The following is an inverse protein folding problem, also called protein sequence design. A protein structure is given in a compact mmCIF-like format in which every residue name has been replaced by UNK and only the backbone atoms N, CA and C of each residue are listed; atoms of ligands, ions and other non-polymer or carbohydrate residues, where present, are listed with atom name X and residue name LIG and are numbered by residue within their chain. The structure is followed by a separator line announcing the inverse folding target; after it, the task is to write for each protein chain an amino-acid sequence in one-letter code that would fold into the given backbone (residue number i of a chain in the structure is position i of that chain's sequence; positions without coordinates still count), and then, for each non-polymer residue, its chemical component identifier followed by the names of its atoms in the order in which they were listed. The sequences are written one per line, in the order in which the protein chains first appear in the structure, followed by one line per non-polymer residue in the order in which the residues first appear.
data_IF_384338687270
#
_entry.id   IF_384338687270
#
_cell.length_a   1.000
_cell.length_b   1.000
_cell.length_c   1.000
_cell.angle_alpha   90.00
_cell.angle_beta   90.00
_cell.angle_gamma   90.00
#
_symmetry.space_group_name_H-M   'P 1'
#
loop_
_entity.id
_entity.type
_entity.pdbx_description
1 polymer ?
#
# COMPACT_ATOMS: atom_id res chain seq x y z
N UNK A 1 -12.69 17.58 9.24
CA UNK A 1 -11.45 16.10 10.06
C UNK A 1 -12.31 16.89 11.71
N UNK A 2 -13.17 15.26 12.21
CA UNK A 2 -13.15 16.06 13.55
C UNK A 2 -12.59 15.97 14.50
N UNK A 3 -11.90 14.14 14.44
CA UNK A 3 -10.71 14.47 15.69
C UNK A 3 -9.70 13.53 15.45
N UNK A 4 -8.48 13.50 15.24
CA UNK A 4 -7.91 12.05 15.41
C UNK A 4 -7.35 11.00 16.97
N UNK A 5 -7.57 10.20 16.12
CA UNK A 5 -7.92 8.95 17.52
C UNK A 5 -6.53 8.36 17.65
N UNK A 6 -6.04 7.71 18.83
CA UNK A 6 -4.45 7.34 18.60
C UNK A 6 -4.19 6.02 20.24
N UNK A 7 -3.85 5.63 19.54
CA UNK A 7 -3.89 4.24 20.62
C UNK A 7 -2.54 5.14 21.84
N UNK A 8 -1.72 5.78 21.30
CA UNK A 8 -0.67 6.14 21.71
C UNK A 8 -1.12 7.70 22.30
N UNK A 9 -0.68 8.02 23.50
CA UNK A 9 -0.56 9.56 24.18
C UNK A 9 0.33 10.90 22.96
N UNK A 10 -0.62 11.44 22.28
CA UNK A 10 0.01 12.19 21.15
C UNK A 10 -0.46 13.50 21.50
N UNK A 11 -0.13 14.62 21.32
CA UNK A 11 -1.15 15.98 21.04
C UNK A 11 -1.90 15.89 20.17
N UNK A 12 -2.98 16.80 20.80
CA UNK A 12 -3.87 17.30 19.67
C UNK A 12 -4.93 15.58 19.10
N UNK A 13 -4.49 15.15 19.90
CA UNK A 13 -5.02 13.51 19.56
C UNK A 13 -6.10 13.12 20.70
N UNK A 14 -7.34 12.20 20.49
CA UNK A 14 -8.30 11.63 21.59
C UNK A 14 -8.15 10.14 21.19
N UNK A 15 -7.98 9.76 22.66
CA UNK A 15 -7.94 8.08 23.07
C UNK A 15 -8.25 7.45 21.87
N UNK A 16 -8.03 6.17 21.60
CA UNK A 16 -8.72 4.93 20.56
C UNK A 16 -9.98 4.24 21.52
N UNK A 17 -10.17 4.41 22.36
CA UNK A 17 -10.72 3.40 23.60
C UNK A 17 -12.50 4.30 23.55
N UNK A 18 -11.92 5.73 23.09
CA UNK A 18 -13.66 6.46 23.14
C UNK A 18 -13.78 6.83 21.85
N UNK A 19 -13.21 5.92 20.77
CA UNK A 19 -13.82 6.07 19.60
C UNK A 19 -15.41 5.94 19.29
N UNK A 20 -16.37 5.17 19.98
CA UNK A 20 -17.25 5.30 19.86
C UNK A 20 -18.37 6.21 20.32
N UNK A 21 -17.58 6.79 20.94
CA UNK A 21 -18.27 8.17 22.01
C UNK A 21 -18.47 9.35 20.34
N UNK A 22 -17.98 9.05 19.36
CA UNK A 22 -18.00 9.78 18.57
C UNK A 22 -18.96 9.45 16.83
N UNK A 23 -19.53 8.25 17.23
CA UNK A 23 -20.66 7.20 16.57
C UNK A 23 -21.29 8.48 15.73
N UNK A 24 -21.84 9.21 16.36
CA UNK A 24 -22.93 10.12 15.38
C UNK A 24 -22.41 11.47 14.79
N UNK A 25 -20.93 12.00 15.05
CA UNK A 25 -20.20 12.83 14.66
C UNK A 25 -19.48 12.61 13.64
N UNK A 26 -19.38 11.48 13.39
CA UNK A 26 -18.61 10.75 12.11
C UNK A 26 -19.29 10.17 10.85
N UNK A 27 -18.90 10.83 10.54
CA UNK A 27 -19.67 9.88 8.34
C UNK A 27 -18.71 8.87 8.02
N UNK A 28 -17.24 8.58 8.42
CA UNK A 28 -15.90 7.49 7.98
C UNK A 28 -14.94 8.19 8.90
N UNK A 29 -14.22 6.68 8.75
CA UNK A 29 -13.17 6.94 9.37
C UNK A 29 -11.93 6.65 8.25
N UNK A 30 -10.94 7.25 8.43
CA UNK A 30 -9.51 6.87 7.80
C UNK A 30 -8.30 6.18 8.64
N UNK A 31 -8.57 4.78 8.31
CA UNK A 31 -7.45 3.96 8.91
C UNK A 31 -6.05 4.33 8.63
N UNK A 32 -5.16 4.40 9.11
CA UNK A 32 -3.68 5.03 9.33
C UNK A 32 -2.99 4.07 9.68
N UNK A 33 -2.93 3.02 10.24
CA UNK A 33 -2.76 2.27 11.14
C UNK A 33 -1.35 0.88 10.07
N UNK A 34 -0.53 0.55 10.33
CA UNK A 34 0.29 -0.67 9.45
C UNK A 34 -0.42 -1.71 9.04
N UNK A 35 -0.75 -2.29 7.40
CA UNK A 35 -1.39 -3.44 6.82
C UNK A 35 -0.95 -4.74 7.74
N UNK A 36 0.41 -4.38 8.52
CA UNK A 36 1.05 -5.82 8.14
C UNK A 36 0.37 -6.56 9.73
N UNK A 37 0.30 -5.86 10.58
CA UNK A 37 -0.05 -5.94 12.15
C UNK A 37 -1.59 -5.63 12.63
N UNK A 38 -1.72 -4.64 12.11
CA UNK A 38 -3.19 -3.82 12.71
C UNK A 38 -4.23 -3.41 11.94
N UNK A 39 -4.07 -3.63 10.53
CA UNK A 39 -5.37 -2.97 10.03
C UNK A 39 -6.50 -3.88 9.96
N UNK A 40 -5.95 -5.21 9.76
CA UNK A 40 -7.08 -6.05 9.65
C UNK A 40 -8.29 -6.28 10.56
N UNK A 41 -7.47 -6.41 11.82
CA UNK A 41 -7.88 -6.31 12.90
C UNK A 41 -8.76 -4.77 13.68
N UNK A 42 -8.03 -3.83 13.47
CA UNK A 42 -8.98 -2.23 13.48
C UNK A 42 -9.83 -2.32 12.68
N UNK A 43 -10.16 -2.68 11.39
CA UNK A 43 -11.28 -2.71 10.28
C UNK A 43 -12.31 -2.84 10.59
N UNK A 44 -12.14 -4.69 11.15
CA UNK A 44 -13.37 -5.40 11.50
C UNK A 44 -13.98 -4.90 12.81
N UNK A 45 -13.46 -4.36 13.68
CA UNK A 45 -13.34 -3.67 15.03
C UNK A 45 -14.24 -2.24 14.74
N UNK A 46 -13.94 -1.41 13.60
CA UNK A 46 -14.40 -0.16 13.61
C UNK A 46 -15.49 -0.31 12.49
N UNK A 47 -15.64 -1.73 11.64
CA UNK A 47 -16.34 -1.66 10.18
C UNK A 47 -18.33 -1.82 11.04
N UNK A 48 -17.88 -2.43 12.02
CA UNK A 48 -19.03 -2.56 12.81
C UNK A 48 -20.10 -1.53 13.35
N UNK A 49 -19.59 -0.12 13.10
CA UNK A 49 -20.13 1.05 13.63
C UNK A 49 -20.03 2.11 12.88
N UNK A 50 -18.98 2.03 12.07
CA UNK A 50 -18.56 3.18 10.82
C UNK A 50 -18.24 2.99 9.49
N UNK A 51 -18.54 3.83 8.67
CA UNK A 51 -17.51 3.31 7.49
C UNK A 51 -16.49 3.80 7.48
N UNK A 52 -15.58 2.98 6.90
CA UNK A 52 -13.83 3.06 6.37
C UNK A 52 -13.32 3.49 5.38
N UNK A 53 -12.19 3.90 5.45
CA UNK A 53 -11.66 3.99 4.07
C UNK A 53 -9.88 3.70 4.85
N UNK A 54 -9.21 2.34 4.21
CA UNK A 54 -8.15 2.10 4.50
C UNK A 54 -6.91 2.22 3.29
N UNK A 55 -6.15 2.11 3.29
CA UNK A 55 -4.73 2.22 2.48
C UNK A 55 -3.77 0.17 2.42
N UNK A 56 -4.54 -0.46 2.47
CA UNK A 56 -4.29 -1.83 2.84
C UNK A 56 -3.36 -2.40 1.80
N UNK A 57 -2.40 -2.60 2.10
CA UNK A 57 -1.18 -3.15 0.67
C UNK A 57 -0.55 -4.57 1.01
N UNK A 58 -0.74 -5.41 1.93
CA UNK A 58 -0.65 -6.66 1.69
C UNK A 58 -1.22 -7.40 0.87
N UNK A 59 -0.41 -7.38 -0.32
CA UNK A 59 -1.02 -7.73 -1.60
C UNK A 59 -1.51 -9.36 -1.63
N UNK A 60 -0.60 -10.39 -0.85
CA UNK A 60 -0.74 -11.58 -0.50
C UNK A 60 -1.96 -11.99 0.16
N UNK A 61 -2.35 -10.91 0.66
CA UNK A 61 -3.99 -11.47 1.84
C UNK A 61 -5.05 -10.72 1.37
N UNK A 62 -4.83 -9.74 0.45
CA UNK A 62 -5.96 -8.79 -0.49
C UNK A 62 -7.39 -8.91 -0.68
N UNK A 63 -7.25 -10.40 -1.24
CA UNK A 63 -8.77 -11.41 -1.75
C UNK A 63 -9.44 -11.20 0.00
N UNK A 64 -8.88 -11.80 0.83
CA UNK A 64 -9.38 -12.35 2.05
C UNK A 64 -9.63 -11.57 2.47
N UNK A 65 -8.99 -10.15 2.65
CA UNK A 65 -9.13 -8.59 3.55
C UNK A 65 -10.77 -8.61 3.12
N UNK A 66 -10.64 -8.54 1.83
CA UNK A 66 -11.52 -7.39 1.26
C UNK A 66 -12.95 -8.65 1.11
N UNK A 67 -13.49 -9.85 1.07
CA UNK A 67 -14.22 -10.53 1.23
C UNK A 67 -14.29 -10.97 2.58
N UNK A 68 -13.61 -10.65 3.86
CA UNK A 68 -13.88 -10.56 4.83
C UNK A 68 -14.67 -9.10 5.55
N UNK A 69 -14.20 -7.90 4.92
CA UNK A 69 -14.39 -6.28 5.22
C UNK A 69 -15.71 -6.38 4.39
N UNK A 70 -15.98 -6.90 3.21
CA UNK A 70 -17.28 -6.80 2.16
C UNK A 70 -18.99 -7.83 3.23
N UNK A 71 -18.32 -9.01 3.67
CA UNK A 71 -19.07 -9.43 4.61
C UNK A 71 -19.63 -8.61 6.03
N UNK A 72 -18.77 -8.44 6.63
CA UNK A 72 -19.28 -7.49 7.90
C UNK A 72 -19.87 -6.13 7.43
N UNK A 73 -18.88 -5.54 6.25
CA UNK A 73 -19.89 -4.24 6.04
C UNK A 73 -21.15 -4.12 5.38
N UNK A 74 -21.53 -5.46 5.08
CA UNK A 74 -23.27 -5.92 4.37
C UNK A 74 -23.70 -5.73 5.78
N UNK A 75 -23.28 -6.89 6.59
CA UNK A 75 -24.59 -7.27 7.79
C UNK A 75 -24.49 -6.17 8.44
N UNK A 76 -23.39 -5.27 8.36
CA UNK A 76 -23.81 -4.10 9.46
C UNK A 76 -24.07 -2.43 8.70
N UNK A 77 -24.46 -2.43 7.73
CA UNK A 77 -24.75 -1.50 6.44
C UNK A 77 -23.69 -0.45 6.78
N UNK A 78 -23.05 -0.80 6.07
CA UNK A 78 -21.47 -0.02 6.03
C UNK A 78 -21.15 -0.06 4.78
N UNK A 79 -20.29 0.93 4.34
CA UNK A 79 -19.41 1.03 3.42
C UNK A 79 -17.95 1.14 3.58
N UNK A 80 -17.48 0.11 3.16
CA UNK A 80 -15.85 0.21 3.05
C UNK A 80 -14.72 0.39 2.00
N UNK A 81 -14.61 1.61 2.10
CA UNK A 81 -13.01 2.16 0.63
C UNK A 81 -11.79 1.12 1.04
N UNK A 82 -11.71 0.21 0.28
CA UNK A 82 -10.47 -0.88 0.83
C UNK A 82 -9.08 -0.55 -0.22
N UNK A 83 -7.85 -0.23 0.44
CA UNK A 83 -6.95 -0.19 -0.45
C UNK A 83 -6.64 0.67 -1.28
N UNK A 84 -7.07 1.85 -0.62
CA UNK A 84 -7.20 3.24 -1.74
C UNK A 84 -5.94 4.54 -1.43
N UNK A 85 -5.16 3.25 -2.05
CA UNK A 85 -3.65 4.16 -2.12
C UNK A 85 -3.45 4.07 -3.07
N UNK A 86 -1.89 4.31 -3.81
CA UNK A 86 -1.15 4.63 -4.94
C UNK A 86 -0.81 2.99 -5.60
N UNK A 87 -0.52 2.24 -4.83
CA UNK A 87 -0.64 0.92 -4.95
C UNK A 87 0.07 -0.17 -3.94
N UNK A 88 -1.26 -0.91 -3.37
CA UNK A 88 -2.70 -0.79 -4.31
C UNK A 88 -3.58 0.30 -4.53
N UNK A 89 -3.95 0.63 -5.67
CA UNK A 89 -5.17 1.30 -5.58
C UNK A 89 -4.53 2.15 -6.89
N UNK A 90 -4.00 2.98 -7.36
CA UNK A 90 -4.19 3.80 -8.48
C UNK A 90 -3.45 3.25 -10.05
N UNK A 91 -1.90 2.26 -9.41
CA UNK A 91 -1.64 1.17 -10.00
C UNK A 91 -2.33 0.07 -10.24
N UNK A 92 -3.50 -0.32 -9.54
CA UNK A 92 -3.97 -1.34 -10.15
C UNK A 92 -5.31 -0.67 -10.81
N UNK A 93 -5.58 0.17 -11.09
CA UNK A 93 -6.51 0.95 -11.72
C UNK A 93 -5.94 0.84 -13.04
N UNK A 94 -4.38 1.34 -13.44
CA UNK A 94 -3.62 1.42 -14.54
C UNK A 94 -3.46 -0.12 -15.14
N UNK A 95 -3.29 -0.91 -14.29
CA UNK A 95 -3.08 -2.41 -14.98
C UNK A 95 -4.47 -3.01 -15.36
N UNK A 96 -5.23 -2.97 -14.63
CA UNK A 96 -6.39 -3.52 -15.45
C UNK A 96 -7.07 -2.56 -16.39
N UNK A 97 -6.75 -1.10 -16.96
CA UNK A 97 -7.10 -0.40 -17.84
C UNK A 97 -5.93 -1.34 -18.70
N UNK A 98 -4.62 -1.00 -18.84
CA UNK A 98 -3.83 -2.16 -19.92
C UNK A 98 -4.37 -3.23 -20.02
N UNK A 99 -4.71 -4.18 -19.46
CA UNK A 99 -4.71 -5.50 -19.27
C UNK A 99 -6.16 -5.91 -20.10
N UNK A 100 -7.26 -4.81 -19.79
CA UNK A 100 -8.72 -4.69 -20.86
C UNK A 100 -8.34 -4.67 -22.01
N UNK A 101 -7.53 -3.53 -22.60
CA UNK A 101 -7.09 -3.50 -23.75
C UNK A 101 -6.30 -4.30 -24.27
N UNK A 102 -6.08 -5.19 -24.03
CA UNK A 102 -5.17 -6.67 -24.63
C UNK A 102 -3.86 -6.61 -24.13
N UNK A 103 -3.51 -5.65 -23.18
CA UNK A 103 -1.73 -5.60 -23.17
C UNK A 103 -1.52 -6.21 -21.79
N UNK A 104 -0.64 -7.45 -21.72
CA UNK A 104 -0.22 -7.77 -20.33
C UNK A 104 0.67 -6.75 -19.31
N UNK A 105 0.18 -5.90 -18.29
CA UNK A 105 1.02 -5.11 -17.48
C UNK A 105 2.07 -5.72 -16.45
N UNK A 106 3.26 -4.81 -16.50
CA UNK A 106 4.50 -5.15 -15.55
C UNK A 106 4.32 -4.23 -14.99
N UNK A 107 4.62 -4.34 -13.73
CA UNK A 107 4.93 -3.09 -12.62
C UNK A 107 6.43 -3.16 -12.49
N UNK A 108 7.06 -1.53 -12.22
CA UNK A 108 8.30 -1.74 -11.52
C UNK A 108 8.48 -0.73 -10.23
N UNK A 109 8.60 -1.49 -9.23
CA UNK A 109 8.64 -0.24 -8.43
C UNK A 109 9.89 0.33 -7.94
N UNK A 110 9.97 1.23 -7.30
CA UNK A 110 12.02 1.81 -6.92
C UNK A 110 12.11 2.86 -8.08
N UNK A 111 13.32 3.51 -7.70
CA UNK A 111 13.74 2.88 -6.37
C UNK A 111 12.72 3.29 -4.96
N UNK A 112 12.81 3.11 -4.10
CA UNK A 112 11.70 3.36 -2.92
C UNK A 112 11.57 3.15 -1.66
N UNK A 113 11.14 3.29 -0.77
CA UNK A 113 11.57 2.44 0.83
C UNK A 113 10.34 1.74 0.52
N UNK A 114 10.39 0.38 0.88
CA UNK A 114 9.24 -0.10 1.86
C UNK A 114 8.97 -0.18 2.93
N UNK A 115 7.93 0.08 3.59
CA UNK A 115 7.38 0.09 4.85
C UNK A 115 7.51 -1.19 5.58
N UNK A 116 6.62 -1.97 4.87
CA UNK A 116 5.90 -3.09 5.24
C UNK A 116 7.21 -4.21 5.41
N UNK A 117 7.96 -4.07 4.26
CA UNK A 117 9.68 -5.20 4.38
C UNK A 117 10.56 -4.81 5.61
N UNK A 118 10.35 -3.00 5.54
CA UNK A 118 11.52 -2.27 6.79
C UNK A 118 10.87 -2.86 8.35
N UNK A 119 9.76 -2.78 8.30
CA UNK A 119 9.18 -3.25 9.76
C UNK A 119 9.09 -4.86 9.84
N UNK A 120 9.06 -5.76 8.69
CA UNK A 120 9.27 -6.99 8.94
C UNK A 120 10.87 -7.27 9.16
N UNK A 121 12.02 -6.48 8.35
CA UNK A 121 13.17 -6.53 9.23
C UNK A 121 13.35 -6.37 11.02
N UNK A 122 12.73 -5.23 10.95
CA UNK A 122 12.47 -4.77 12.07
C UNK A 122 12.26 -5.71 13.72
N UNK A 123 11.48 -6.34 13.10
CA UNK A 123 10.79 -7.56 13.76
C UNK A 123 11.62 -8.33 14.25
N UNK A 124 13.10 -8.71 13.70
CA UNK A 124 14.00 -10.14 13.99
C UNK A 124 14.73 -9.53 15.06
N UNK A 125 14.89 -10.33 15.91
CA UNK A 125 15.81 -10.59 17.03
C UNK A 125 17.34 -9.75 16.91
N UNK A 126 17.65 -8.88 17.54
CA UNK A 126 19.08 -8.55 17.16
C UNK A 126 19.44 -7.42 16.10
N UNK A 127 18.11 -6.88 15.45
CA UNK A 127 17.81 -5.94 14.74
C UNK A 127 17.35 -4.85 15.76
N UNK A 128 18.84 -3.47 15.47
CA UNK A 128 18.20 -2.12 16.29
C UNK A 128 17.48 -1.31 15.49
N UNK A 129 17.80 -1.27 13.96
CA UNK A 129 16.89 -0.65 13.08
C UNK A 129 17.25 -1.44 11.56
N UNK A 130 16.69 -0.85 10.55
CA UNK A 130 16.58 -1.25 9.63
C UNK A 130 16.17 -0.40 8.56
N UNK A 131 16.12 -0.24 7.28
CA UNK A 131 15.78 0.15 5.84
C UNK A 131 15.70 -0.78 5.03
N UNK A 132 14.52 -0.48 4.12
CA UNK A 132 14.80 -1.66 2.63
C UNK A 132 13.99 -0.69 1.64
N UNK A 133 15.07 -1.38 0.45
CA UNK A 133 14.85 -0.28 -0.61
C UNK A 133 14.18 -1.44 -1.86
N UNK A 134 13.33 -1.20 -2.59
CA UNK A 134 12.96 -1.88 -3.43
C UNK A 134 13.29 -1.56 -4.82
N UNK A 135 14.09 -1.86 -5.58
CA UNK A 135 14.85 -1.79 -6.78
C UNK A 135 14.80 -2.17 -7.87
N UNK A 136 14.35 -1.78 -9.35
CA UNK A 136 13.71 -2.48 -10.27
C UNK A 136 15.05 -3.40 -10.91
N UNK A 137 14.61 -4.40 -11.37
CA UNK A 137 15.66 -5.50 -12.69
C UNK A 137 15.09 -4.73 -13.78
N UNK A 138 16.22 -3.81 -13.93
CA UNK A 138 16.43 -3.34 -14.91
C UNK A 138 17.05 -4.11 -16.65
N UNK A 139 17.59 -4.92 -16.25
CA UNK A 139 17.56 -6.15 -17.59
C UNK A 139 16.44 -6.69 -17.86
N UNK A 140 15.38 -7.13 -16.73
CA UNK A 140 14.13 -7.85 -17.21
C UNK A 140 13.23 -6.49 -18.30
N UNK A 141 13.64 -5.44 -17.26
CA UNK A 141 12.59 -4.26 -17.83
C UNK A 141 12.69 -3.88 -19.52
N UNK A 142 14.49 -4.01 -19.94
CA UNK A 142 14.67 -4.10 -21.08
C UNK A 142 14.66 -4.75 -22.27
N UNK A 143 13.86 -6.38 -21.48
CA UNK A 143 13.66 -7.41 -22.17
C UNK A 143 11.90 -7.01 -22.59
N UNK A 144 11.59 -6.64 -21.70
CA UNK A 144 9.97 -6.18 -21.51
C UNK A 144 10.17 -5.30 -22.77
N UNK A 145 10.28 -4.31 -22.89
CA UNK A 145 10.46 -2.84 -23.68
C UNK A 145 10.94 -3.61 -25.41
N UNK A 146 11.44 -4.23 -25.16
CA UNK A 146 12.16 -4.85 -26.62
C UNK A 146 11.35 -6.26 -26.88
N UNK A 147 10.08 -6.60 -26.61
CA UNK A 147 9.60 -7.95 -26.61
C UNK A 147 10.52 -9.20 -26.42
N UNK A 148 11.35 -9.29 -25.90
CA UNK A 148 12.42 -10.34 -25.30
C UNK A 148 12.11 -11.00 -24.59
N UNK A 149 10.62 -10.38 -23.47
CA UNK A 149 10.72 -11.88 -22.57
C UNK A 149 9.82 -12.40 -22.77
N UNK A 150 9.89 -13.59 -22.60
CA UNK A 150 9.37 -14.89 -21.74
C UNK A 150 9.58 -15.51 -21.03
N UNK A 151 9.77 -15.44 -19.77
CA UNK A 151 10.01 -15.76 -18.21
C UNK A 151 9.54 -15.08 -17.45
N UNK A 152 8.25 -15.37 -17.38
CA UNK A 152 7.19 -14.54 -16.11
C UNK A 152 7.85 -15.22 -14.78
N UNK A 153 8.75 -16.18 -14.73
CA UNK A 153 9.08 -16.64 -13.48
C UNK A 153 9.81 -15.35 -12.88
N UNK A 154 10.99 -14.83 -13.59
CA UNK A 154 12.04 -14.16 -12.91
C UNK A 154 11.40 -12.58 -12.09
N UNK A 155 11.84 -12.75 -11.21
CA UNK A 155 11.75 -11.77 -9.77
C UNK A 155 11.87 -9.93 -10.77
N UNK A 156 10.76 -9.54 -11.20
CA UNK A 156 10.89 -7.72 -11.74
C UNK A 156 12.10 -6.98 -10.69
N UNK A 157 12.15 -7.21 -9.40
CA UNK A 157 12.98 -6.70 -8.08
C UNK A 157 13.92 -7.09 -7.39
N UNK A 158 15.04 -6.05 -7.02
CA UNK A 158 15.56 -6.55 -5.85
C UNK A 158 16.02 -5.79 -5.08
N UNK A 159 16.06 -6.35 -3.61
CA UNK A 159 16.26 -6.12 -2.41
C UNK A 159 17.33 -5.77 -1.64
N UNK A 160 17.19 -4.42 -1.22
CA UNK A 160 18.44 -3.87 -0.88
C UNK A 160 18.21 -3.32 0.55
N UNK A 161 18.42 -4.09 1.19
CA UNK A 161 18.55 -3.89 3.25
C UNK A 161 19.58 -3.35 3.79
N UNK A 162 19.40 -2.47 4.43
CA UNK A 162 20.45 -1.57 5.39
C UNK A 162 19.90 -1.84 6.45
N UNK A 163 21.03 -2.43 7.70
CA UNK A 163 20.15 -3.21 8.85
C UNK A 163 21.82 -2.54 10.35
N UNK A 164 21.27 -2.02 11.36
CA UNK A 164 21.85 -2.09 12.23
C UNK A 164 21.76 -2.81 13.31
N UNK A 165 23.02 -3.62 13.49
CA UNK A 165 22.55 -4.43 14.33
C UNK A 165 24.28 -4.85 14.92
N UNK A 166 24.38 -5.84 15.94
CA UNK A 166 25.43 -5.81 16.35
C UNK A 166 26.29 -6.62 15.75
N UNK A 167 27.83 -6.96 15.58
CA UNK A 167 28.61 -8.00 14.98
C UNK A 167 27.93 -9.13 15.20
N UNK A 168 27.70 -9.83 16.32
CA UNK A 168 27.21 -11.08 16.86
C UNK A 168 26.47 -11.43 16.16
N UNK A 169 25.20 -11.26 15.47
CA UNK A 169 24.05 -11.56 15.47
C UNK A 169 23.71 -11.16 13.62
N UNK A 170 24.78 -10.63 12.77
CA UNK A 170 24.47 -10.49 11.71
C UNK A 170 24.46 -11.54 10.72
N UNK A 171 25.24 -12.79 11.19
CA UNK A 171 25.20 -13.60 10.49
C UNK A 171 23.02 -14.51 10.33
N UNK A 172 23.20 -14.27 11.01
CA UNK A 172 21.88 -15.27 11.87
C UNK A 172 20.27 -14.24 10.88
N UNK A 173 20.65 -12.53 11.17
CA UNK A 173 20.11 -11.96 10.60
C UNK A 173 20.36 -12.07 9.50
N UNK A 174 20.60 -11.68 8.48
CA UNK A 174 21.25 -11.86 7.57
C UNK A 174 20.13 -13.27 7.00
N UNK A 175 20.30 -14.24 7.30
CA UNK A 175 20.27 -15.97 6.94
C UNK A 175 18.37 -15.58 7.00
N UNK A 176 18.38 -14.88 8.19
CA UNK A 176 16.68 -14.73 8.75
C UNK A 176 16.05 -14.17 7.29
N UNK A 177 16.50 -12.57 6.91
CA UNK A 177 16.24 -11.81 5.59
C UNK A 177 16.15 -12.54 4.70
N UNK A 178 16.90 -13.17 4.19
CA UNK A 178 17.09 -13.49 2.62
C UNK A 178 15.94 -14.53 2.69
N UNK A 179 15.85 -15.54 4.01
CA UNK A 179 15.07 -16.81 3.79
C UNK A 179 13.15 -16.63 4.35
N UNK A 180 12.75 -15.65 4.59
CA UNK A 180 11.74 -14.77 5.15
C UNK A 180 10.56 -14.82 4.26
N UNK A 181 9.70 -15.62 4.38
CA UNK A 181 8.72 -15.73 3.51
C UNK A 181 7.96 -14.80 3.38
N UNK A 182 7.10 -14.59 2.48
CA UNK A 182 6.35 -13.40 1.77
C UNK A 182 6.99 -12.16 1.88
N UNK A 183 8.24 -11.87 1.50
CA UNK A 183 9.23 -11.02 1.66
C UNK A 183 10.27 -10.55 0.82
N UNK A 184 11.02 -11.93 1.39
CA UNK A 184 12.42 -11.80 0.53
C UNK A 184 12.97 -12.83 -0.33
N UNK A 185 12.41 -14.52 0.41
CA UNK A 185 12.69 -15.22 -0.66
C UNK A 185 12.09 -15.56 -2.01
N UNK A 186 12.95 -16.02 -2.59
CA UNK A 186 13.17 -15.97 -3.79
C UNK A 186 13.28 -14.69 -4.54
N UNK A 187 13.89 -13.84 -3.71
CA UNK A 187 14.41 -12.43 -4.46
C UNK A 187 15.79 -12.04 -4.49
N UNK A 188 16.64 -11.61 -5.26
CA UNK A 188 17.50 -11.00 -5.22
C UNK A 188 17.80 -10.29 -4.04
N UNK A 189 18.18 -10.43 -2.33
CA UNK A 189 18.47 -9.85 -1.44
C UNK A 189 19.83 -9.63 -1.29
N UNK A 190 20.04 -7.92 -1.04
CA UNK A 190 21.65 -7.69 -0.42
C UNK A 190 21.41 -7.50 0.47
N UNK A 191 22.02 -7.79 1.69
CA UNK A 191 21.95 -7.30 3.33
C UNK A 191 23.45 -6.26 3.44
N UNK A 192 23.20 -4.96 3.79
CA UNK A 192 24.67 -3.71 3.70
C UNK A 192 24.06 -3.88 5.42
N UNK A 193 25.12 -4.26 6.35
CA UNK A 193 24.84 -3.34 7.87
C UNK A 193 26.20 -2.70 8.23
N UNK A 194 24.65 -1.28 8.36
CA UNK A 194 25.86 -0.05 8.74
C UNK A 194 25.29 0.59 10.28
N UNK A 195 25.97 1.59 10.84
CA UNK A 195 25.73 2.11 12.02
C UNK A 195 24.51 3.23 11.53
N UNK A 196 23.88 3.86 12.86
CA UNK A 196 22.70 5.00 12.97
C UNK A 196 23.04 5.39 12.16
N UNK A 197 23.66 6.43 12.56
CA UNK A 197 23.89 7.75 11.60
C UNK A 197 23.69 7.43 9.81
N UNK A 198 24.29 6.17 9.57
CA UNK A 198 24.22 6.12 8.20
C UNK A 198 23.21 5.52 7.67
N UNK A 199 22.15 5.29 8.64
CA UNK A 199 20.66 4.74 8.39
C UNK A 199 19.99 6.09 7.80
N UNK A 200 20.15 6.66 8.97
CA UNK A 200 19.49 7.96 9.11
C UNK A 200 19.25 8.74 7.73
N UNK A 201 20.85 8.59 7.25
CA UNK A 201 21.04 9.82 5.99
C UNK A 201 20.28 9.01 4.79
N UNK A 202 19.67 8.07 5.08
CA UNK A 202 19.51 7.38 4.17
C UNK A 202 18.16 7.21 4.09
N UNK A 203 17.33 7.61 5.04
CA UNK A 203 15.87 7.72 5.50
C UNK A 203 15.16 8.70 4.47
N UNK A 204 14.13 7.94 3.52
CA UNK A 204 13.57 9.19 2.22
C UNK A 204 12.08 8.34 2.36
N UNK A 205 10.87 10.01 1.77
CA UNK A 205 9.55 9.37 1.55
C UNK A 205 9.39 9.27 0.36
N UNK A 206 10.75 9.56 -0.77
CA UNK A 206 10.67 9.57 -2.07
C UNK A 206 10.71 7.73 -2.60
N UNK A 207 9.43 8.21 -3.31
CA UNK A 207 9.18 7.13 -4.24
C UNK A 207 9.23 6.92 -5.64
N UNK A 208 9.08 5.54 -6.23
CA UNK A 208 9.15 6.16 -8.18
C UNK A 208 8.35 4.48 -8.13
N UNK A 209 7.13 4.24 -9.12
CA UNK A 209 6.65 2.92 -10.08
C UNK A 209 6.23 3.68 -11.12
N UNK A 210 6.62 2.37 -11.62
CA UNK A 210 6.05 2.49 -13.57
C UNK A 210 5.05 1.20 -13.91
N UNK A 211 4.25 1.38 -14.42
CA UNK A 211 3.45 0.07 -15.15
C UNK A 211 3.32 -0.05 -16.99
N UNK A 212 4.20 -0.98 -17.13
CA UNK A 212 4.42 -0.71 -18.55
C UNK A 212 4.12 -2.32 -19.45
N UNK A 213 4.04 -2.21 -20.63
CA UNK A 213 3.93 -3.23 -21.35
C UNK A 213 4.90 -4.37 -22.21
N UNK A 214 4.94 -4.86 -22.81
CA UNK A 214 5.43 -5.92 -23.60
C UNK A 214 5.41 -5.22 -24.94
N UNK A 215 6.88 -4.31 -25.37
CA UNK A 215 6.96 -3.56 -26.59
C UNK A 215 6.83 -2.13 -26.37
N UNK A 216 6.18 -1.97 -24.81
CA UNK A 216 5.76 -0.11 -24.52
C UNK A 216 5.24 0.12 -25.40
N UNK A 217 4.11 -0.31 -25.42
CA UNK A 217 2.51 -0.34 -26.31
C UNK A 217 1.59 1.25 -25.12
N UNK A 218 2.40 1.05 -23.99
CA UNK A 218 1.33 1.05 -23.22
C UNK A 218 2.27 1.58 -21.70
N UNK A 219 2.54 2.90 -21.21
CA UNK A 219 3.58 2.87 -20.58
C UNK A 219 2.90 4.14 -19.48
N UNK A 220 2.91 4.06 -18.37
CA UNK A 220 2.24 5.11 -16.53
C UNK A 220 3.41 5.03 -16.04
N UNK A 221 4.34 6.38 -15.77
CA UNK A 221 5.16 6.39 -14.35
C UNK A 221 4.90 7.55 -13.67
N UNK A 222 5.18 7.12 -12.51
CA UNK A 222 4.78 7.79 -11.15
C UNK A 222 6.57 8.41 -10.50
N UNK A 223 6.60 9.52 -10.16
CA UNK A 223 7.55 10.04 -9.30
C UNK A 223 7.16 10.58 -8.15
N UNK A 224 7.02 10.35 -6.95
CA UNK A 224 6.44 10.70 -5.76
C UNK A 224 7.77 11.82 -4.53
N UNK A 225 7.52 12.51 -4.69
CA UNK A 225 8.53 13.56 -3.65
C UNK A 225 7.89 12.94 -2.40
N UNK A 226 7.29 12.69 -1.81
CA UNK A 226 6.27 11.50 -0.90
C UNK A 226 5.21 10.78 -0.54
N UNK A 227 5.62 9.91 -0.38
CA UNK A 227 4.73 8.52 -0.29
C UNK A 227 3.60 8.46 0.52
N UNK A 228 3.91 8.97 1.74
CA UNK A 228 2.63 8.96 2.20
C UNK A 228 1.73 10.26 1.66
N UNK A 229 2.02 10.92 1.54
CA UNK A 229 1.23 12.54 1.20
C UNK A 229 0.35 12.24 -0.13
N UNK A 230 0.96 11.30 -1.05
CA UNK A 230 0.36 10.62 -2.44
C UNK A 230 -0.76 10.06 -1.96
N UNK A 231 -0.11 8.26 -0.98
CA UNK A 231 -1.43 7.96 -0.81
C UNK A 231 -2.87 8.59 -0.50
N UNK A 232 -2.49 9.81 0.71
CA UNK A 232 -3.32 10.55 1.77
C UNK A 232 -4.44 11.45 0.41
N UNK A 233 -3.47 12.07 -0.82
CA UNK A 233 -4.18 12.49 -1.23
C UNK A 233 -4.88 11.51 -2.26
N UNK A 234 -4.81 10.07 -2.63
CA UNK A 234 -6.20 9.31 -3.11
C UNK A 234 -6.88 9.00 -2.35
N UNK A 235 -6.57 8.53 -1.08
CA UNK A 235 -7.34 8.33 0.00
C UNK A 235 -8.93 9.22 -0.11
N UNK A 236 -8.36 10.41 0.58
CA UNK A 236 -9.45 11.17 0.11
C UNK A 236 -9.59 11.69 -0.89
N UNK A 237 -9.06 11.63 -2.17
CA UNK A 237 -9.92 11.74 -3.07
C UNK A 237 -11.73 10.66 -3.56
N UNK A 238 -10.99 9.31 -3.20
CA UNK A 238 -12.04 8.49 -3.78
C UNK A 238 -12.66 8.29 -2.21
N UNK A 239 -12.64 8.88 -1.33
CA UNK A 239 -13.45 8.94 -0.36
C UNK A 239 -14.67 10.04 -0.34
N UNK A 240 -14.45 10.63 -1.56
CA UNK A 240 -15.83 11.64 -1.94
C UNK A 240 -16.68 10.84 -2.69
N UNK A 241 -16.70 9.35 -2.86
CA UNK A 241 -18.00 8.77 -3.33
C UNK A 241 -18.73 8.40 -2.39
N UNK A 242 -17.86 7.98 -1.33
CA UNK A 242 -18.51 7.64 -0.12
C UNK A 242 -20.00 8.15 0.35
N UNK A 243 -20.46 9.18 0.38
CA UNK A 243 -21.60 9.87 0.56
C UNK A 243 -22.67 9.24 -0.50
N UNK A 244 -22.36 9.16 -1.51
CA UNK A 244 -22.90 8.98 -2.86
C UNK A 244 -23.63 7.06 -2.97
N UNK A 245 -22.36 6.09 -2.36
CA UNK A 245 -22.56 4.87 -2.54
C UNK A 245 -23.55 4.74 -0.54
N UNK A 246 -23.27 5.30 0.59
CA UNK A 246 -24.52 5.50 1.41
C UNK A 246 -25.99 5.51 0.97
N UNK A 247 -25.65 7.17 -0.06
CA UNK A 247 -27.26 7.48 -0.02
C UNK A 247 -28.01 6.73 -0.99
N UNK A 248 -27.26 5.81 -2.02
CA UNK A 248 -27.68 4.78 -2.38
C UNK A 248 -27.78 2.97 -1.84
N UNK A 249 -27.67 3.46 -0.63
CA UNK A 249 -27.68 1.67 0.78
C UNK A 249 -26.82 1.03 -0.52
N UNK A 250 -25.81 1.21 -1.29
CA UNK A 250 -24.87 0.42 -1.52
C UNK A 250 -23.48 -0.09 -0.54
N UNK A 251 -24.11 -0.92 0.49
CA UNK A 251 -23.33 -1.16 1.70
C UNK A 251 -22.28 -2.20 1.19
N UNK A 252 -21.52 -2.00 1.47
CA UNK A 252 -19.87 -3.52 1.52
C UNK A 252 -18.58 -2.82 0.94
N UNK A 253 -17.56 -3.51 0.96
CA UNK A 253 -16.30 -3.34 0.17
C UNK A 253 -15.99 -3.16 -1.07
N UNK A 254 -15.29 -1.90 -1.40
CA UNK A 254 -15.07 -1.72 -2.63
C UNK A 254 -13.77 -1.31 -2.71
N UNK A 255 -12.98 -1.45 -3.84
CA UNK A 255 -12.05 -0.69 -4.46
C UNK A 255 -12.14 0.18 -5.25
N UNK A 256 -10.79 0.61 -5.84
CA UNK A 256 -10.59 1.95 -6.71
C UNK A 256 -10.97 1.28 -8.22
N UNK A 257 -11.20 0.35 -8.63
CA UNK A 257 -11.73 -0.42 -9.68
C UNK A 257 -13.46 -0.57 -9.72
N UNK A 258 -14.24 -0.52 -8.26
CA UNK A 258 -15.61 -0.71 -8.20
C UNK A 258 -16.39 0.90 -8.72
N UNK A 259 -14.83 1.99 -8.32
CA UNK A 259 -15.59 2.93 -7.93
C UNK A 259 -15.58 3.49 -9.52
N UNK A 260 -16.38 4.87 -10.02
CA UNK A 260 -16.30 5.00 -11.89
C UNK A 260 -16.00 6.44 -11.01
N UNK A 261 -14.88 6.93 -11.79
CA UNK A 261 -14.25 8.58 -11.53
C UNK A 261 -15.44 9.56 -11.41
N UNK A 262 -16.98 9.69 -12.20
CA UNK A 262 -18.18 10.41 -11.81
C UNK A 262 -18.29 10.52 -10.32
N UNK A 263 -17.98 9.49 -9.85
CA UNK A 263 -18.62 9.22 -8.24
C UNK A 263 -17.58 10.18 -7.51
N UNK A 264 -16.62 10.45 -7.66
CA UNK A 264 -15.28 11.26 -7.32
C UNK A 264 -15.03 12.72 -6.90
N UNK A 265 -16.08 13.36 -7.49
CA UNK A 265 -16.50 14.49 -7.85
C UNK A 265 -17.79 15.37 -8.29
N UNK A 266 -17.90 16.56 -8.59
CA UNK A 266 -18.65 17.59 -9.58
C UNK A 266 -17.90 18.01 -10.63
N UNK A 267 -17.01 16.87 -11.10
CA UNK A 267 -16.09 18.03 -11.93
C UNK A 267 -17.01 17.67 -13.31
N UNK A 268 -16.46 18.84 -14.23
CA UNK A 268 -17.10 19.03 -15.71
C UNK A 268 -15.75 18.01 -16.10
N UNK A 269 -16.01 16.35 -16.54
CA UNK A 269 -15.12 15.66 -17.35
C UNK A 269 -14.97 15.75 -18.74
N UNK A 270 -15.89 16.27 -19.27
CA UNK A 270 -15.96 16.55 -20.94
C UNK A 270 -15.23 17.40 -21.09
N UNK A 271 -13.96 18.14 -20.79
CA UNK A 271 -13.12 18.95 -21.02
C UNK A 271 -11.51 17.96 -21.08
N UNK A 272 -12.07 17.03 -20.37
CA UNK A 272 -10.80 15.58 -20.74
C UNK A 272 -11.39 14.91 -22.04
N UNK A 273 -12.38 15.51 -23.19
CA UNK A 273 -13.06 14.63 -24.16
C UNK A 273 -12.50 15.67 -25.49
#
# INVERSE_FOLDING_TARGET
MVAIFSRRKLINTVSFDRILEYKEKIDYLFICVGSKTDLETTAMALIQNFNIVDTYDNHARIHDYLNMINKCAIENKKVALCSMGWDPGLFSYVRALFYLLGCEPFTFWGKGLSQGHTEAIKSLNGVKDAIQFTLPNNHIKRKILCKKYNDFMQKLHYRLCYVVADKQFRYEIKNSIVNMPNYFYGYKTKVVFVNQNKLNKLKTFKHRGEVITLGDAMHFSLKLESNPMFTAKIAIQFSKSMAKLIEKEQFGAYTILDLPLSSIGRQDFAKFL
#
